data_IF_148802130848
#
_entry.id   IF_148802130848
#
_cell.length_a   1.000
_cell.length_b   1.000
_cell.length_c   1.000
_cell.angle_alpha   90.00
_cell.angle_beta   90.00
_cell.angle_gamma   90.00
#
_symmetry.space_group_name_H-M   'P 1'
#
loop_
_entity.id
_entity.type
_entity.pdbx_description
1 polymer ?
#
# COMPACT_ATOMS: atom_id res chain seq x y z
N UNK A 1 -1.69 28.20 -20.20
CA UNK A 1 -1.64 27.19 -20.10
C UNK A 1 -2.04 27.08 -18.10
N UNK A 2 -3.33 26.51 -18.05
CA UNK A 2 -3.71 26.94 -16.73
C UNK A 2 -2.58 25.93 -15.73
N UNK A 3 -2.48 26.25 -14.27
CA UNK A 3 -0.73 25.49 -13.86
C UNK A 3 -1.25 24.45 -13.03
N UNK A 4 -1.16 23.71 -13.75
CA UNK A 4 -1.11 21.86 -12.86
C UNK A 4 0.11 21.46 -11.84
N UNK A 5 1.09 22.59 -11.85
CA UNK A 5 1.90 22.46 -11.05
C UNK A 5 2.35 22.11 -9.31
N UNK A 6 0.87 22.60 -8.83
CA UNK A 6 0.38 22.48 -7.17
C UNK A 6 0.65 20.86 -7.12
N UNK A 7 -0.51 20.24 -8.18
CA UNK A 7 -0.36 18.75 -7.57
C UNK A 7 0.51 17.93 -7.72
N UNK A 8 1.56 18.14 -8.74
CA UNK A 8 3.07 17.75 -9.00
C UNK A 8 3.80 18.04 -8.05
N UNK A 9 3.66 19.07 -7.23
CA UNK A 9 4.36 19.72 -5.82
C UNK A 9 3.67 18.82 -5.16
N UNK A 10 2.37 18.53 -4.56
CA UNK A 10 1.90 17.74 -4.02
C UNK A 10 2.72 16.75 -3.73
N UNK A 11 2.26 15.97 -5.06
CA UNK A 11 2.92 14.22 -4.93
C UNK A 11 4.36 13.90 -5.00
N UNK A 12 5.31 15.39 -5.44
CA UNK A 12 6.51 15.19 -4.53
C UNK A 12 6.55 15.21 -2.75
N UNK A 13 5.80 16.01 -1.83
CA UNK A 13 6.23 15.96 -0.62
C UNK A 13 5.14 14.45 -0.14
N UNK A 14 4.13 13.88 -0.89
CA UNK A 14 3.75 13.11 -0.38
C UNK A 14 4.39 11.83 -0.32
N UNK A 15 5.24 11.75 -0.88
CA UNK A 15 6.36 10.74 -1.76
C UNK A 15 8.10 10.86 -1.14
N UNK A 16 8.18 12.52 -0.76
CA UNK A 16 9.37 12.22 0.46
C UNK A 16 9.29 11.67 1.59
N UNK A 17 9.83 10.64 1.39
CA UNK A 17 10.17 9.53 3.05
C UNK A 17 11.65 8.86 2.82
N UNK A 18 12.42 10.07 3.58
CA UNK A 18 13.38 9.06 3.82
C UNK A 18 14.00 8.24 4.86
N UNK A 19 13.03 8.47 5.53
CA UNK A 19 13.24 7.58 6.55
C UNK A 19 12.79 6.04 6.49
N UNK A 20 11.81 5.70 5.12
CA UNK A 20 11.22 4.44 4.65
C UNK A 20 12.05 3.06 4.18
N UNK A 21 13.07 3.58 4.15
CA UNK A 21 13.69 2.24 4.05
C UNK A 21 14.87 1.94 5.28
N UNK A 22 14.87 2.94 6.19
CA UNK A 22 15.94 2.42 7.32
C UNK A 22 15.34 2.95 8.35
N UNK A 23 13.72 2.83 8.97
CA UNK A 23 13.38 3.41 10.09
C UNK A 23 13.56 1.30 10.85
N UNK A 24 13.46 1.35 10.51
CA UNK A 24 14.12 -0.67 11.29
C UNK A 24 15.34 -0.76 11.59
N UNK A 25 16.14 0.08 11.04
CA UNK A 25 17.87 0.15 11.65
C UNK A 25 18.06 1.16 12.49
N UNK A 26 16.80 2.40 12.94
CA UNK A 26 16.83 3.01 13.71
C UNK A 26 16.52 2.88 14.77
N UNK A 27 15.32 2.16 14.69
CA UNK A 27 14.64 1.30 16.07
C UNK A 27 15.16 0.05 16.66
N UNK A 28 16.00 -0.34 16.00
CA UNK A 28 17.54 -1.52 16.70
C UNK A 28 18.20 -0.70 17.62
N UNK A 29 18.79 0.31 16.37
CA UNK A 29 19.58 1.37 17.07
C UNK A 29 19.34 1.70 18.57
N UNK A 30 18.14 2.44 18.57
CA UNK A 30 17.55 2.69 19.96
C UNK A 30 17.31 1.51 20.57
N UNK A 31 17.04 -0.05 20.41
CA UNK A 31 17.10 -1.03 21.71
C UNK A 31 15.77 -1.34 21.05
N UNK A 32 15.24 -0.97 20.33
CA UNK A 32 13.26 -1.38 20.15
C UNK A 32 13.78 -2.92 19.42
N UNK A 33 13.54 -4.40 20.19
CA UNK A 33 13.64 -5.58 19.29
C UNK A 33 12.63 -5.72 18.25
N UNK A 34 12.95 -6.47 17.60
CA UNK A 34 12.51 -7.22 16.41
C UNK A 34 10.77 -7.41 16.23
N UNK A 35 11.11 -8.22 17.06
CA UNK A 35 9.65 -8.06 17.57
C UNK A 35 8.31 -7.21 18.06
N UNK A 36 8.89 -6.22 18.62
CA UNK A 36 8.13 -4.91 19.11
C UNK A 36 8.14 -4.16 17.89
N UNK A 37 9.10 -3.98 16.99
CA UNK A 37 8.90 -3.07 15.60
C UNK A 37 7.81 -3.98 14.72
N UNK A 38 7.73 -5.17 14.96
CA UNK A 38 6.54 -6.15 13.80
C UNK A 38 5.44 -5.56 14.69
N UNK A 39 5.51 -5.53 15.93
CA UNK A 39 3.76 -4.87 16.88
C UNK A 39 3.44 -3.46 16.20
N UNK A 40 4.70 -2.87 16.07
CA UNK A 40 4.15 -1.35 16.08
C UNK A 40 4.14 -1.35 14.45
N UNK A 41 4.31 -2.32 13.60
CA UNK A 41 3.91 -1.84 12.27
C UNK A 41 2.58 -2.59 12.32
N UNK A 42 1.98 -3.58 12.97
CA UNK A 42 0.78 -3.82 12.94
C UNK A 42 -0.60 -2.73 13.27
N UNK A 43 -0.17 -1.90 14.67
CA UNK A 43 -0.80 -0.46 15.35
C UNK A 43 -0.85 0.08 13.99
N UNK A 44 -0.10 0.14 13.27
CA UNK A 44 0.05 1.19 11.94
C UNK A 44 -1.38 1.01 10.92
N UNK A 45 -0.77 -0.81 10.59
CA UNK A 45 -1.62 -0.96 9.39
C UNK A 45 -3.01 -1.12 9.99
N UNK A 46 -3.62 -1.64 11.03
CA UNK A 46 -4.74 -1.33 11.74
C UNK A 46 -5.12 0.08 12.16
N UNK A 47 -4.45 1.03 12.55
CA UNK A 47 -4.48 2.66 13.09
C UNK A 47 -5.19 3.12 11.39
N UNK A 48 -4.52 2.41 9.98
CA UNK A 48 -4.75 2.90 8.74
C UNK A 48 -6.43 2.45 8.54
N UNK A 49 -6.38 1.13 8.60
CA UNK A 49 -8.07 0.40 8.34
C UNK A 49 -8.89 0.94 9.20
N UNK A 50 -8.66 1.16 10.43
CA UNK A 50 -9.72 1.77 11.44
C UNK A 50 -10.33 3.34 10.69
N UNK A 51 -9.52 4.01 10.16
CA UNK A 51 -9.48 5.38 10.13
C UNK A 51 -9.48 5.74 8.84
N UNK A 52 -9.97 4.26 7.94
CA UNK A 52 -9.68 4.64 6.77
C UNK A 52 -11.82 5.33 5.71
N UNK A 53 -12.46 4.88 6.69
CA UNK A 53 -13.74 5.29 6.46
C UNK A 53 -13.93 6.62 7.21
N UNK A 54 -13.37 6.86 8.17
CA UNK A 54 -13.73 8.31 9.34
C UNK A 54 -13.27 9.23 8.70
N UNK A 55 -11.98 8.98 8.02
CA UNK A 55 -11.26 10.06 7.20
C UNK A 55 -11.71 10.31 6.25
N UNK A 56 -12.55 9.57 5.24
CA UNK A 56 -13.11 9.76 4.23
C UNK A 56 -14.26 10.90 4.27
N UNK A 57 -15.32 10.64 5.48
CA UNK A 57 -16.30 11.26 6.09
C UNK A 57 -16.19 12.81 6.71
N UNK A 58 -14.28 12.84 6.86
CA UNK A 58 -14.00 13.98 7.43
C UNK A 58 -13.57 15.06 6.16
N UNK A 59 -12.95 14.19 4.93
CA UNK A 59 -12.78 14.74 4.14
C UNK A 59 -14.08 15.01 3.44
N UNK A 60 -14.63 14.65 3.44
CA UNK A 60 -16.18 15.17 2.71
C UNK A 60 -17.48 15.94 3.50
N UNK A 61 -17.36 16.13 4.80
CA UNK A 61 -17.43 16.98 5.77
C UNK A 61 -16.69 18.67 5.76
N UNK A 62 -15.36 18.31 5.99
CA UNK A 62 -14.42 19.39 6.18
C UNK A 62 -13.88 20.17 5.04
N UNK A 63 -13.84 18.92 3.82
CA UNK A 63 -12.80 19.44 2.84
C UNK A 63 -12.18 18.51 2.24
N UNK A 64 -11.77 18.46 1.49
CA UNK A 64 -10.42 17.73 1.05
C UNK A 64 -9.10 17.96 0.96
N UNK A 65 -8.64 19.40 1.26
CA UNK A 65 -7.84 20.14 1.49
C UNK A 65 -7.73 20.11 3.18
N UNK A 66 -8.18 20.29 3.64
CA UNK A 66 -7.92 19.89 5.38
C UNK A 66 -7.50 18.40 5.90
N UNK A 67 -8.28 17.47 4.67
CA UNK A 67 -7.92 16.00 5.41
C UNK A 67 -6.26 15.94 4.94
N UNK A 68 -5.82 16.80 3.79
CA UNK A 68 -4.39 16.91 3.57
C UNK A 68 -3.43 17.03 4.30
N UNK A 69 -4.35 18.08 4.69
CA UNK A 69 -3.41 19.55 6.00
C UNK A 69 -3.05 18.47 7.06
N UNK A 70 -4.26 18.04 7.90
CA UNK A 70 -4.20 17.38 9.07
C UNK A 70 -3.05 15.85 8.97
N UNK A 71 -3.14 15.11 7.68
CA UNK A 71 -2.39 13.94 6.96
C UNK A 71 -1.07 14.48 7.14
N UNK A 72 -0.18 15.79 6.82
CA UNK A 72 0.52 16.15 6.77
C UNK A 72 0.98 16.65 8.05
N UNK A 73 0.17 17.16 8.91
CA UNK A 73 0.67 17.45 10.58
C UNK A 73 0.65 16.65 11.05
N UNK A 74 -0.13 15.44 11.29
CA UNK A 74 0.20 14.50 11.64
C UNK A 74 1.54 13.48 11.21
N UNK A 75 1.88 13.48 10.00
CA UNK A 75 3.05 12.94 9.96
C UNK A 75 4.60 13.84 10.12
N UNK A 76 4.12 15.25 10.37
CA UNK A 76 5.18 15.95 10.75
C UNK A 76 5.20 15.56 12.42
N UNK A 77 4.51 15.68 13.09
CA UNK A 77 4.40 15.35 14.71
C UNK A 77 4.95 13.73 14.74
N UNK A 78 4.75 12.97 13.77
CA UNK A 78 4.99 11.63 13.72
C UNK A 78 6.63 11.77 13.97
N UNK A 79 7.26 12.63 12.47
CA UNK A 79 8.59 12.94 12.69
C UNK A 79 9.45 13.21 13.44
N UNK A 80 8.64 14.11 14.56
CA UNK A 80 9.56 14.92 15.88
C UNK A 80 9.48 13.99 16.67
N UNK A 81 8.09 12.90 16.72
CA UNK A 81 7.85 11.92 18.26
C UNK A 81 9.30 10.95 17.62
N UNK A 82 9.69 10.67 16.38
CA UNK A 82 11.30 9.86 16.24
C UNK A 82 12.24 10.52 16.57
N UNK A 83 12.29 11.86 16.93
CA UNK A 83 13.29 12.60 17.81
C UNK A 83 13.22 12.47 19.08
N UNK A 84 12.42 12.62 19.55
CA UNK A 84 12.25 12.67 20.95
C UNK A 84 11.65 11.49 21.74
N UNK A 85 11.51 10.72 21.74
CA UNK A 85 11.54 9.17 22.33
C UNK A 85 12.02 7.89 21.38
N UNK A 86 12.41 7.12 22.88
CA UNK A 86 13.39 5.53 22.33
C UNK A 86 12.25 4.86 22.71
N UNK A 87 11.43 4.29 23.14
CA UNK A 87 10.71 3.29 24.47
C UNK A 87 9.57 3.22 23.36
N UNK A 88 9.30 1.87 23.32
CA UNK A 88 8.19 0.81 22.78
C UNK A 88 6.77 1.76 22.94
N UNK A 89 6.53 2.01 24.17
CA UNK A 89 5.23 2.83 24.40
C UNK A 89 4.81 3.96 23.42
N UNK A 90 5.55 5.16 23.96
CA UNK A 90 5.41 6.29 22.97
C UNK A 90 5.44 5.86 21.35
N UNK A 91 6.19 4.92 20.87
CA UNK A 91 6.45 4.54 19.78
C UNK A 91 4.99 3.65 19.02
N UNK A 92 4.48 3.02 19.72
CA UNK A 92 3.45 2.61 19.81
C UNK A 92 2.30 3.94 19.53
N UNK A 93 1.88 4.82 19.97
CA UNK A 93 1.28 5.85 19.94
C UNK A 93 1.82 6.84 18.34
N UNK A 94 2.89 7.04 18.68
CA UNK A 94 3.52 7.50 16.89
C UNK A 94 2.91 6.42 15.84
N UNK A 95 2.97 5.02 15.99
CA UNK A 95 2.95 4.69 14.52
C UNK A 95 1.37 4.34 14.31
N UNK A 96 0.47 4.68 16.11
CA UNK A 96 -1.00 4.65 15.22
C UNK A 96 -0.79 6.18 14.72
N UNK A 97 -0.68 7.06 15.41
CA UNK A 97 -0.84 8.71 14.45
C UNK A 97 -0.20 8.25 13.00
N UNK A 98 0.96 7.98 12.69
CA UNK A 98 1.27 7.86 11.66
C UNK A 98 0.67 7.19 10.56
N UNK A 99 0.00 6.02 10.69
CA UNK A 99 -0.99 5.23 10.06
C UNK A 99 -2.38 6.17 9.87
N UNK A 100 -2.99 6.86 10.83
CA UNK A 100 -4.06 7.80 11.04
C UNK A 100 -3.65 8.60 9.90
N UNK A 101 -2.77 9.28 10.05
CA UNK A 101 -2.20 9.88 9.12
C UNK A 101 -2.27 9.70 7.58
N UNK A 102 -1.94 8.27 6.90
CA UNK A 102 -1.89 8.02 5.87
C UNK A 102 -3.27 7.40 5.46
N UNK A 103 -4.41 7.24 6.69
CA UNK A 103 -5.74 7.16 5.61
C UNK A 103 -6.08 8.81 5.93
N UNK A 104 -5.80 9.80 6.29
CA UNK A 104 -6.60 10.99 6.43
C UNK A 104 -5.74 11.72 4.44
N UNK A 105 -4.17 11.23 4.16
CA UNK A 105 -3.84 11.78 2.86
C UNK A 105 -4.75 10.67 1.73
N UNK A 106 -5.03 9.55 2.06
CA UNK A 106 -5.53 8.40 1.19
C UNK A 106 -7.07 8.88 0.70
N UNK A 107 -6.52 9.14 -0.97
CA UNK A 107 -7.58 9.59 -1.55
C UNK A 107 -8.31 10.90 -1.42
N UNK A 108 -8.05 12.02 -0.61
CA UNK A 108 -7.96 12.71 -0.71
C UNK A 108 -7.35 13.86 -2.04
N UNK A 109 -6.02 13.20 -1.54
CA UNK A 109 -5.22 13.75 -2.88
C UNK A 109 -5.81 13.82 -4.36
N UNK A 110 -6.73 12.45 -5.06
CA UNK A 110 -6.97 12.25 -6.27
C UNK A 110 -8.37 12.83 -6.32
N UNK A 111 -9.31 12.63 -4.99
CA UNK A 111 -10.63 13.81 -5.29
C UNK A 111 -10.45 14.79 -4.91
N UNK A 112 -9.50 15.89 -4.94
CA UNK A 112 -8.98 17.15 -4.61
C UNK A 112 -9.03 17.60 -6.18
N UNK A 113 -7.95 17.07 -7.07
CA UNK A 113 -7.99 16.59 -8.36
C UNK A 113 -8.93 16.83 -8.80
N UNK A 114 -9.29 15.85 -8.82
CA UNK A 114 -11.09 15.35 -9.79
C UNK A 114 -12.18 16.42 -9.49
N UNK A 115 -12.28 17.12 -8.19
CA UNK A 115 -13.23 17.43 -8.37
C UNK A 115 -12.65 19.62 -8.38
N UNK A 116 -11.59 19.78 -8.28
CA UNK A 116 -11.10 21.06 -9.19
C UNK A 116 -11.37 20.54 -10.65
N UNK A 117 -11.00 20.05 -11.15
CA UNK A 117 -10.94 19.54 -13.03
C UNK A 117 -12.24 19.87 -13.60
N UNK A 118 -13.25 19.15 -12.15
CA UNK A 118 -14.88 19.06 -12.72
C UNK A 118 -15.34 20.39 -12.65
N UNK A 119 -15.25 21.44 -11.70
CA UNK A 119 -15.22 22.50 -11.60
C UNK A 119 -14.41 23.82 -12.90
N UNK A 120 -13.51 23.11 -13.14
CA UNK A 120 -13.31 24.19 -14.48
C UNK A 120 -13.71 22.89 -15.85
N UNK A 121 -14.65 22.16 -16.12
CA UNK A 121 -15.05 21.50 -17.18
C UNK A 121 -13.49 21.14 -17.26
N UNK A 122 -12.59 20.13 -16.91
CA UNK A 122 -11.15 20.01 -17.92
C UNK A 122 -11.15 18.05 -17.05
N UNK A 123 -12.45 17.78 -16.66
CA UNK A 123 -12.18 16.05 -16.12
C UNK A 123 -11.33 14.95 -17.45
N UNK A 124 -11.59 15.56 -18.49
CA UNK A 124 -11.12 14.57 -19.43
C UNK A 124 -9.05 14.47 -19.26
N UNK A 125 -8.60 15.60 -18.62
CA UNK A 125 -7.29 15.53 -18.56
C UNK A 125 -6.86 15.08 -16.95
N UNK A 126 -7.96 14.13 -16.39
CA UNK A 126 -7.40 13.54 -15.30
C UNK A 126 -7.02 12.50 -15.25
N UNK A 127 -7.39 11.76 -16.35
CA UNK A 127 -5.91 10.48 -16.03
C UNK A 127 -4.16 10.76 -16.73
N UNK A 128 -4.54 11.57 -17.57
CA UNK A 128 -3.43 12.48 -17.88
C UNK A 128 -2.48 12.91 -16.68
N UNK A 129 -3.51 14.06 -15.84
CA UNK A 129 -2.76 14.91 -14.80
C UNK A 129 -2.26 13.35 -13.53
N UNK A 130 -2.85 12.74 -13.10
CA UNK A 130 -2.86 11.70 -12.01
C UNK A 130 -1.58 10.36 -12.54
N UNK A 131 -1.52 10.49 -13.73
CA UNK A 131 -0.49 9.00 -13.78
C UNK A 131 0.61 10.06 -13.99
N UNK A 132 0.77 11.30 -14.11
CA UNK A 132 1.97 11.95 -14.31
C UNK A 132 2.40 12.26 -12.75
N UNK A 133 1.67 12.80 -11.84
CA UNK A 133 1.81 13.07 -10.46
C UNK A 133 2.28 11.43 -9.81
N UNK A 134 1.57 10.13 -10.35
CA UNK A 134 2.44 9.07 -9.68
C UNK A 134 3.80 8.75 -9.85
N UNK A 135 4.18 9.16 -11.58
CA UNK A 135 5.45 8.67 -11.88
C UNK A 135 6.08 10.15 -10.86
N UNK A 136 5.98 10.81 -10.88
CA UNK A 136 6.59 12.07 -10.30
C UNK A 136 7.14 11.62 -8.71
N UNK A 137 5.91 11.20 -7.82
CA UNK A 137 6.14 10.71 -6.65
C UNK A 137 6.65 9.36 -6.63
N UNK A 138 6.39 8.34 -7.56
CA UNK A 138 7.32 7.48 -7.63
C UNK A 138 8.90 7.91 -7.64
N UNK A 139 9.23 8.60 -8.45
CA UNK A 139 10.51 9.50 -8.43
C UNK A 139 11.27 9.55 -7.53
N UNK A 140 10.35 10.87 -6.64
CA UNK A 140 10.27 11.11 -5.20
C UNK A 140 10.91 10.04 -4.49
N UNK A 141 9.64 9.28 -4.46
CA UNK A 141 9.89 8.18 -3.29
C UNK A 141 11.87 7.85 -3.40
N UNK A 142 11.79 6.75 -4.60
CA UNK A 142 13.10 6.16 -5.19
C UNK A 142 14.17 7.35 -4.52
N UNK A 143 14.58 8.39 -4.87
CA UNK A 143 15.60 9.64 -4.55
C UNK A 143 15.34 9.99 -2.85
N UNK A 144 14.34 10.02 -2.54
CA UNK A 144 14.48 10.32 -1.01
C UNK A 144 14.83 9.00 -0.40
N UNK A 145 14.45 7.81 -0.55
CA UNK A 145 15.12 6.81 -0.16
C UNK A 145 16.74 6.75 0.04
N UNK A 146 17.98 6.89 -1.39
CA UNK A 146 18.76 7.77 -1.43
C UNK A 146 19.48 8.42 -0.62
N UNK A 147 18.97 9.69 -0.55
CA UNK A 147 19.01 10.58 0.13
C UNK A 147 19.03 10.53 1.84
N UNK A 148 17.93 9.49 2.23
CA UNK A 148 17.98 8.88 3.68
C UNK A 148 18.75 8.03 3.81
N UNK A 149 19.88 7.07 2.94
CA UNK A 149 20.87 6.31 3.54
C UNK A 149 22.14 7.78 3.38
N UNK A 150 22.31 8.73 2.39
CA UNK A 150 23.10 9.59 2.24
C UNK A 150 23.58 10.67 3.20
N UNK A 151 22.03 11.23 3.96
CA UNK A 151 22.04 11.62 4.99
C UNK A 151 22.21 11.13 6.34
N UNK A 152 21.91 9.70 6.38
CA UNK A 152 22.53 8.53 7.75
C UNK A 152 23.86 8.80 7.83
N UNK A 153 24.40 8.34 6.72
CA UNK A 153 26.21 8.24 6.77
C UNK A 153 26.68 9.91 6.95
N UNK A 154 26.45 10.62 6.07
CA UNK A 154 27.22 11.95 6.04
C UNK A 154 27.30 12.95 7.42
N UNK A 155 25.72 12.74 8.38
CA UNK A 155 25.36 13.28 9.52
C UNK A 155 25.05 12.47 10.69
N UNK A 156 23.57 11.97 10.82
CA UNK A 156 23.41 11.10 11.61
C UNK A 156 22.13 10.67 11.79
N UNK A 157 21.51 9.78 12.58
CA UNK A 157 19.88 9.09 12.33
C UNK A 157 18.67 10.58 12.85
N UNK A 158 19.24 11.41 13.48
CA UNK A 158 18.52 12.67 13.72
C UNK A 158 18.18 14.06 12.58
N UNK A 159 19.34 13.53 11.77
CA UNK A 159 19.37 14.47 10.22
C UNK A 159 17.94 14.40 9.01
N UNK A 160 17.81 12.48 9.25
CA UNK A 160 17.29 11.81 8.44
C UNK A 160 15.36 12.31 8.69
N UNK A 161 15.53 11.91 10.31
CA UNK A 161 14.00 12.75 10.80
C UNK A 161 13.99 14.11 10.97
N UNK A 162 14.40 15.01 10.97
CA UNK A 162 14.28 16.18 11.23
C UNK A 162 14.16 16.28 9.56
N UNK A 163 14.80 16.50 7.98
CA UNK A 163 14.34 16.49 7.13
C UNK A 163 13.25 15.36 6.42
N UNK A 164 12.65 14.51 7.54
CA UNK A 164 11.41 13.88 6.96
C UNK A 164 10.27 15.19 7.55
N UNK A 165 10.87 15.61 8.69
CA UNK A 165 10.06 16.26 9.37
C UNK A 165 9.63 17.95 8.77
N UNK A 166 10.56 18.46 8.50
CA UNK A 166 10.77 19.64 7.67
C UNK A 166 10.21 18.93 5.97
N UNK A 167 10.32 18.28 5.63
CA UNK A 167 9.62 17.78 4.26
C UNK A 167 7.57 17.61 4.33
N UNK A 168 7.14 17.35 5.33
CA UNK A 168 5.94 17.36 5.88
C UNK A 168 5.30 18.30 6.75
N UNK A 169 6.36 19.24 7.11
CA UNK A 169 5.99 20.49 7.23
C UNK A 169 5.75 21.34 5.91
N UNK A 170 6.31 21.37 4.94
CA UNK A 170 6.88 22.31 3.88
C UNK A 170 5.30 21.47 2.78
N UNK A 171 5.41 20.35 2.93
CA UNK A 171 3.84 19.85 2.38
C UNK A 171 2.88 20.63 3.00
N UNK A 172 2.48 20.78 4.21
CA UNK A 172 1.01 21.09 4.73
C UNK A 172 1.17 22.73 4.01
N UNK A 173 2.02 22.96 4.05
CA UNK A 173 2.23 24.89 3.47
C UNK A 173 2.07 24.85 2.10
N UNK A 174 2.36 23.59 1.42
CA UNK A 174 1.81 23.62 -0.22
C UNK A 174 0.58 23.21 -0.12
N UNK A 175 -0.12 22.59 0.43
CA UNK A 175 -1.50 21.92 0.50
C UNK A 175 -2.14 23.41 0.46
N UNK A 176 -1.77 23.89 1.51
CA UNK A 176 -2.26 25.23 2.24
C UNK A 176 -2.50 26.54 1.03
N UNK A 177 -1.83 26.64 0.21
CA UNK A 177 -2.02 27.56 -0.83
C UNK A 177 -2.40 26.82 -2.32
N UNK A 178 -3.16 25.40 -2.05
CA UNK A 178 -4.10 24.72 -2.97
C UNK A 178 -5.16 25.23 -3.01
N UNK A 179 -5.58 25.74 -3.95
CA UNK A 179 -7.22 25.81 -4.08
C UNK A 179 -8.02 24.63 -3.89
N UNK A 180 -9.16 24.68 -3.06
CA UNK A 180 -10.51 23.78 -3.06
C UNK A 180 -11.31 24.57 -4.00
N UNK A 181 -11.67 23.77 -4.54
CA UNK A 181 -13.50 24.53 -5.56
C UNK A 181 -14.42 23.39 -5.45
N UNK A 182 -15.36 23.87 -4.27
CA UNK A 182 -16.29 23.26 -4.17
C UNK A 182 -17.47 23.06 -5.61
N UNK A 183 -17.79 21.65 -6.25
CA UNK A 183 -19.06 21.60 -6.86
C UNK A 183 -20.19 22.63 -6.59
N UNK A 184 -21.04 22.89 -6.92
CA UNK A 184 -22.33 23.46 -6.90
C UNK A 184 -23.30 22.84 -6.50
N UNK A 185 -23.24 21.58 -7.17
CA UNK A 185 -23.74 19.97 -6.86
C UNK A 185 -23.64 19.49 -5.53
N UNK A 186 -22.62 19.53 -4.90
CA UNK A 186 -21.95 19.09 -3.66
C UNK A 186 -22.90 20.23 -2.21
N UNK A 187 -23.04 21.02 -2.66
CA UNK A 187 -23.77 21.89 -1.86
C UNK A 187 -25.41 22.04 -1.47
N UNK A 188 -25.67 21.29 -2.85
CA UNK A 188 -27.66 21.10 -3.03
C UNK A 188 -27.57 19.69 -1.76
N UNK A 189 -26.73 19.14 -1.87
CA UNK A 189 -26.48 17.36 -1.45
C UNK A 189 -25.95 17.41 -0.22
N UNK A 190 -25.67 18.27 0.24
CA UNK A 190 -25.24 17.79 1.88
C UNK A 190 -26.27 18.06 2.86
N UNK A 191 -27.00 18.63 2.81
CA UNK A 191 -28.47 18.55 3.82
C UNK A 191 -29.24 17.27 3.96
N UNK A 192 -29.00 16.75 2.57
CA UNK A 192 -30.22 15.49 2.43
C UNK A 192 -28.76 14.13 2.34
N UNK A 193 -27.31 14.29 2.33
CA UNK A 193 -26.61 13.26 2.63
C UNK A 193 -26.26 12.53 4.11
N UNK A 194 -26.06 13.40 4.88
CA UNK A 194 -26.02 13.19 6.04
C UNK A 194 -26.83 12.23 6.75
N UNK A 195 -28.29 12.39 6.67
CA UNK A 195 -28.52 11.06 6.98
C UNK A 195 -29.02 9.89 6.29
N UNK A 196 -29.16 9.85 5.04
CA UNK A 196 -28.54 9.11 3.78
C UNK A 196 -27.33 8.23 3.88
N UNK A 197 -26.37 9.24 4.34
CA UNK A 197 -24.90 8.25 4.27
C UNK A 197 -24.68 7.23 5.48
N UNK A 198 -24.92 7.65 6.51
CA UNK A 198 -25.80 6.56 8.20
C UNK A 198 -26.37 5.48 7.17
N UNK A 199 -27.28 5.39 6.51
CA UNK A 199 -28.38 4.46 6.24
C UNK A 199 -27.28 3.95 4.80
N UNK A 200 -26.79 4.15 3.71
CA UNK A 200 -25.80 3.83 3.04
C UNK A 200 -24.67 3.14 3.57
N UNK A 201 -24.18 3.65 4.65
CA UNK A 201 -22.75 3.05 5.11
C UNK A 201 -23.64 1.63 5.35
N UNK A 202 -24.56 1.16 6.42
CA UNK A 202 -25.04 -0.22 6.59
C UNK A 202 -25.79 -0.69 5.61
N UNK A 203 -26.39 0.16 4.54
CA UNK A 203 -27.18 -0.44 2.98
C UNK A 203 -25.72 -1.18 2.31
N UNK A 204 -24.80 -0.62 2.72
CA UNK A 204 -22.96 -1.15 1.90
C UNK A 204 -22.39 -2.05 2.34
N UNK A 205 -22.56 -2.09 3.77
CA UNK A 205 -21.88 -3.18 4.41
C UNK A 205 -23.20 -4.28 4.30
N UNK A 206 -24.49 -4.47 4.59
CA UNK A 206 -25.69 -5.33 4.33
C UNK A 206 -25.36 -6.10 3.11
N UNK A 207 -25.18 -4.85 1.68
CA UNK A 207 -24.96 -5.11 0.52
C UNK A 207 -24.40 -6.19 0.42
N UNK A 208 -22.48 -6.17 0.98
CA UNK A 208 -21.33 -6.55 1.01
C UNK A 208 -21.80 -8.02 1.62
N UNK A 209 -22.44 -8.39 2.86
CA UNK A 209 -22.66 -9.31 3.49
C UNK A 209 -23.53 -10.26 2.88
N UNK A 210 -24.72 -9.67 2.07
CA UNK A 210 -25.25 -10.23 1.13
C UNK A 210 -24.96 -10.78 -0.14
N UNK A 211 -23.84 -10.06 -0.75
CA UNK A 211 -23.31 -10.53 -1.90
C UNK A 211 -22.38 -11.44 -1.68
N UNK A 212 -21.52 -11.68 -0.44
CA UNK A 212 -20.88 -12.65 -0.29
C UNK A 212 -21.11 -13.88 0.13
N UNK A 213 -22.49 -14.10 0.69
CA UNK A 213 -23.64 -14.75 0.67
C UNK A 213 -24.20 -15.29 0.06
N UNK A 214 -24.43 -14.63 -1.29
CA UNK A 214 -24.95 -14.91 -2.84
C UNK A 214 -23.56 -16.27 -3.09
N UNK A 215 -24.34 -17.05 -4.44
CA UNK A 215 -24.00 -17.78 -5.01
C UNK A 215 -22.98 -17.09 -5.63
N UNK A 216 -23.04 -15.37 -6.14
CA UNK A 216 -22.59 -14.69 -6.52
C UNK A 216 -21.38 -14.00 -6.56
N UNK A 217 -21.32 -13.98 -4.93
CA UNK A 217 -19.87 -13.70 -4.59
C UNK A 217 -18.98 -14.31 -4.01
N UNK A 218 -19.88 -15.71 -3.32
CA UNK A 218 -19.02 -16.68 -2.71
C UNK A 218 -17.54 -17.18 -3.29
N UNK A 219 -17.48 -16.85 -4.44
CA UNK A 219 -16.95 -17.51 -5.57
C UNK A 219 -15.69 -16.79 -5.32
N UNK A 220 -15.73 -15.42 -4.68
CA UNK A 220 -14.65 -14.97 -5.17
C UNK A 220 -13.73 -14.36 -3.96
N UNK A 221 -14.69 -15.35 -2.35
CA UNK A 221 -13.92 -15.68 -1.33
C UNK A 221 -12.63 -16.20 -1.13
N UNK A 222 -12.59 -17.26 -2.09
CA UNK A 222 -11.28 -17.97 -1.96
C UNK A 222 -9.92 -17.34 -2.97
N UNK A 223 -10.64 -16.52 -3.43
CA UNK A 223 -9.46 -15.51 -4.44
C UNK A 223 -8.84 -14.31 -3.22
N UNK A 224 -9.84 -13.87 -2.42
CA UNK A 224 -9.61 -12.92 -1.90
C UNK A 224 -8.63 -13.58 -0.78
N UNK A 225 -8.79 -14.46 0.03
CA UNK A 225 -7.80 -15.22 0.75
C UNK A 225 -6.74 -15.82 -0.23
N UNK A 226 -6.70 -16.33 -1.22
CA UNK A 226 -5.56 -16.63 -1.60
C UNK A 226 -3.95 -15.58 -1.97
N UNK A 227 -4.77 -14.40 -2.55
CA UNK A 227 -4.23 -12.90 -2.64
C UNK A 227 -3.63 -12.65 -1.67
N UNK A 228 -4.46 -12.56 -0.07
CA UNK A 228 -3.74 -12.49 1.01
C UNK A 228 -2.90 -13.19 1.73
N UNK A 229 -3.00 -14.17 1.16
CA UNK A 229 -1.52 -15.19 1.93
C UNK A 229 -0.86 -15.63 0.83
N UNK A 230 -1.07 -14.62 -0.28
CA UNK A 230 0.59 -14.40 -1.10
C UNK A 230 0.87 -13.09 -0.78
N UNK A 231 0.04 -12.04 -0.37
CA UNK A 231 0.85 -10.91 0.53
C UNK A 231 1.33 -11.09 1.97
N UNK A 232 0.93 -12.09 2.44
CA UNK A 232 1.40 -12.19 3.75
C UNK A 232 2.99 -13.24 3.44
N UNK A 233 3.19 -13.55 2.56
CA UNK A 233 4.50 -13.83 1.92
C UNK A 233 5.84 -13.41 1.64
N UNK A 234 5.48 -11.92 0.94
CA UNK A 234 5.78 -11.12 0.29
C UNK A 234 6.01 -9.65 0.85
N UNK A 235 4.81 -9.34 2.21
CA UNK A 235 5.00 -7.90 2.64
C UNK A 235 5.91 -7.86 3.80
N UNK A 236 6.10 -8.45 4.38
CA UNK A 236 6.77 -8.57 6.15
C UNK A 236 8.04 -8.22 5.22
N UNK A 237 8.58 -9.10 4.14
CA UNK A 237 9.98 -8.30 4.05
C UNK A 237 10.70 -7.74 3.76
N UNK A 238 9.59 -6.49 3.58
CA UNK A 238 10.04 -5.27 3.21
C UNK A 238 10.85 -4.55 4.76
N UNK A 239 10.16 -5.22 5.63
CA UNK A 239 10.88 -4.85 7.32
C UNK A 239 12.13 -5.36 7.70
N UNK A 240 11.60 -7.07 7.52
CA UNK A 240 12.92 -8.17 7.54
C UNK A 240 14.27 -7.26 6.86
N UNK A 241 14.00 -7.43 5.49
CA UNK A 241 14.82 -7.01 4.42
C UNK A 241 16.11 -5.88 5.30
N UNK A 242 15.59 -5.10 5.57
CA UNK A 242 16.98 -3.95 6.26
C UNK A 242 18.12 -4.45 7.55
N UNK A 243 17.35 -5.69 8.87
CA UNK A 243 18.38 -6.11 9.32
C UNK A 243 19.16 -7.38 8.43
N UNK A 244 18.11 -7.80 7.68
CA UNK A 244 18.91 -9.32 7.06
C UNK A 244 20.25 -8.45 6.00
N UNK A 245 20.26 -7.36 5.31
CA UNK A 245 21.38 -6.92 4.91
C UNK A 245 22.78 -6.66 5.51
N UNK A 246 21.68 -5.80 6.38
CA UNK A 246 22.97 -4.97 7.73
C UNK A 246 23.67 -6.33 7.89
N UNK A 247 23.13 -7.55 8.54
CA UNK A 247 23.78 -8.48 8.80
C UNK A 247 24.60 -9.22 8.13
N UNK A 248 24.65 -8.88 6.43
CA UNK A 248 25.44 -9.68 5.64
C UNK A 248 26.51 -8.68 5.42
N UNK A 249 26.25 -7.28 6.34
CA UNK A 249 27.94 -6.49 6.82
C UNK A 249 27.94 -5.32 5.30
N UNK A 250 26.20 -4.87 4.76
CA UNK A 250 25.71 -3.54 3.95
C UNK A 250 25.40 -2.52 4.65
N UNK A 251 26.43 -1.24 4.27
CA UNK A 251 26.10 -0.03 4.67
C UNK A 251 24.72 0.66 4.99
N UNK A 252 24.40 1.21 5.31
CA UNK A 252 22.97 1.76 5.38
C UNK A 252 22.91 2.45 3.69
N UNK A 253 23.85 3.19 3.48
CA UNK A 253 23.70 3.75 2.26
C UNK A 253 23.02 3.05 0.74
N UNK A 254 24.25 1.53 1.02
CA UNK A 254 23.41 0.87 0.35
C UNK A 254 22.48 -0.05 0.01
N UNK A 255 22.13 -0.76 1.94
CA UNK A 255 20.35 -0.69 1.49
C UNK A 255 19.64 -0.04 1.65
N UNK A 256 19.52 1.19 1.58
CA UNK A 256 18.75 2.23 1.06
C UNK A 256 18.89 2.27 -0.36
N UNK A 257 19.93 1.82 -0.98
CA UNK A 257 19.82 2.19 -2.60
C UNK A 257 18.91 1.07 -3.36
N UNK A 258 19.21 -0.76 -2.44
CA UNK A 258 18.45 -1.50 -2.55
C UNK A 258 16.92 -1.64 -3.05
N UNK A 259 16.33 -0.75 -1.86
CA UNK A 259 15.15 -0.39 -1.45
C UNK A 259 14.49 0.57 -2.54
N UNK A 260 15.58 1.80 -2.72
CA UNK A 260 15.27 2.69 -4.40
C UNK A 260 15.16 1.96 -5.62
N UNK A 261 15.70 0.75 -5.77
CA UNK A 261 16.24 0.02 -7.01
C UNK A 261 14.43 -1.36 -6.94
N UNK A 262 14.07 -1.35 -5.96
CA UNK A 262 13.32 -1.75 -5.68
C UNK A 262 11.65 -0.58 -5.84
N UNK A 263 11.74 0.81 -5.50
CA UNK A 263 10.94 1.48 -6.49
C UNK A 263 11.01 1.68 -8.07
N UNK A 264 12.30 1.20 -8.73
CA UNK A 264 12.53 2.24 -9.70
C UNK A 264 11.95 0.48 -10.48
N UNK A 265 12.68 -0.44 -9.82
CA UNK A 265 11.89 -1.81 -10.64
C UNK A 265 10.63 -2.16 -10.87
N UNK A 266 9.83 -1.71 -9.37
CA UNK A 266 8.51 -2.06 -9.48
C UNK A 266 7.46 -0.55 -10.32
N UNK A 267 8.21 0.56 -10.91
CA UNK A 267 7.63 1.36 -11.82
C UNK A 267 7.67 0.95 -12.96
N UNK A 268 8.63 0.40 -13.17
CA UNK A 268 8.52 -0.51 -14.65
C UNK A 268 7.81 -1.78 -14.58
N UNK A 269 7.85 -2.95 -13.92
CA UNK A 269 6.95 -3.73 -13.49
C UNK A 269 5.41 -3.21 -13.61
N UNK A 270 4.98 -2.28 -12.84
CA UNK A 270 3.65 -1.83 -13.22
C UNK A 270 3.43 -0.95 -15.15
N UNK A 271 4.17 -1.08 -15.63
CA UNK A 271 4.29 -0.44 -17.01
C UNK A 271 4.24 -1.31 -17.93
N UNK A 272 4.64 -2.83 -17.38
CA UNK A 272 4.54 -4.19 -18.38
C UNK A 272 3.13 -4.77 -17.65
N UNK A 273 2.53 -5.00 -16.45
CA UNK A 273 1.54 -5.17 -15.70
C UNK A 273 0.53 -5.07 -16.79
N UNK A 274 0.19 -3.65 -17.05
CA UNK A 274 -1.22 -3.49 -17.85
C UNK A 274 -1.20 -4.51 -19.15
N UNK A 275 0.23 -4.57 -20.14
CA UNK A 275 0.33 -5.40 -21.29
C UNK A 275 0.39 -6.99 -20.86
N UNK A 276 0.61 -7.79 -19.52
CA UNK A 276 0.81 -8.76 -19.50
C UNK A 276 -0.16 -9.42 -19.42
N UNK A 277 -1.65 -8.27 -18.58
CA UNK A 277 -2.97 -8.42 -17.89
C UNK A 277 -3.77 -8.71 -19.36
N UNK A 278 -3.36 -7.99 -20.40
CA UNK A 278 -3.99 -8.04 -21.52
C UNK A 278 -3.80 -9.22 -22.41
N UNK A 279 -2.87 -9.78 -22.01
CA UNK A 279 -2.56 -11.23 -23.35
C UNK A 279 -2.85 -12.34 -22.46
N UNK A 280 -2.57 -12.85 -21.06
CA UNK A 280 -2.57 -13.63 -19.98
C UNK A 280 -4.02 -13.51 -18.93
N UNK A 281 -4.57 -14.70 -18.91
CA UNK A 281 -5.56 -14.95 -17.60
C UNK A 281 -4.89 -14.80 -16.46
N UNK A 282 -5.73 -14.03 -15.42
CA UNK A 282 -5.37 -14.56 -13.66
C UNK A 282 -4.81 -15.40 -13.13
N UNK A 283 -5.29 -16.69 -14.12
CA UNK A 283 -5.19 -18.09 -13.46
C UNK A 283 -3.44 -18.75 -13.93
N UNK A 284 -3.21 -17.60 -15.45
CA UNK A 284 -1.27 -18.05 -15.62
C UNK A 284 -0.30 -17.30 -14.84
N UNK A 285 -1.14 -15.50 -14.69
CA UNK A 285 -0.10 -14.29 -14.20
C UNK A 285 -0.16 -15.03 -12.48
N UNK A 286 -1.19 -15.51 -12.08
CA UNK A 286 -1.06 -16.06 -10.30
C UNK A 286 0.14 -16.84 -10.21
N UNK A 287 -0.49 -18.14 -11.19
CA UNK A 287 0.79 -19.43 -11.50
C UNK A 287 2.16 -19.31 -11.24
N UNK A 288 2.65 -18.11 -12.51
CA UNK A 288 3.76 -17.74 -12.83
C UNK A 288 4.83 -17.29 -11.78
N UNK A 289 3.84 -16.02 -11.41
CA UNK A 289 4.25 -14.55 -10.37
C UNK A 289 4.41 -15.84 -8.99
N UNK A 290 3.82 -16.86 -8.49
CA UNK A 290 3.48 -17.31 -7.00
C UNK A 290 4.84 -18.38 -7.50
N UNK A 291 4.91 -18.90 -8.93
CA UNK A 291 5.55 -19.98 -8.46
C UNK A 291 7.08 -19.24 -8.52
N UNK A 292 7.37 -18.08 -9.28
CA UNK A 292 8.96 -17.02 -9.58
C UNK A 292 9.09 -16.74 -7.82
N UNK A 293 8.27 -16.59 -7.37
CA UNK A 293 8.17 -15.67 -5.84
C UNK A 293 8.49 -17.15 -5.28
N UNK A 294 7.98 -17.93 -4.91
CA UNK A 294 8.25 -19.29 -4.14
C UNK A 294 9.91 -19.66 -4.64
N UNK A 295 10.56 -19.93 -5.75
CA UNK A 295 11.56 -19.89 -6.09
C UNK A 295 12.64 -18.70 -5.50
N UNK A 296 12.49 -18.05 -5.35
CA UNK A 296 13.33 -16.52 -4.91
C UNK A 296 13.19 -16.55 -3.72
N UNK A 297 12.32 -16.80 -2.73
CA UNK A 297 12.01 -17.15 -1.36
C UNK A 297 13.12 -18.23 -0.93
N UNK A 298 13.10 -19.25 -1.86
CA UNK A 298 13.65 -20.78 -1.24
C UNK A 298 15.56 -20.20 -1.37
N UNK A 299 15.86 -19.15 -2.87
CA UNK A 299 17.06 -18.94 -3.08
C UNK A 299 17.21 -17.69 -1.74
N UNK A 300 16.52 -16.97 -1.30
CA UNK A 300 17.07 -15.98 -0.41
C UNK A 300 17.37 -16.69 0.89
N UNK A 301 16.67 -18.05 1.40
CA UNK A 301 16.55 -18.63 1.72
C UNK A 301 18.09 -19.58 2.05
N UNK A 302 18.51 -20.12 1.00
CA UNK A 302 19.93 -20.58 1.10
C UNK A 302 21.37 -19.54 1.51
N UNK A 303 20.97 -18.42 1.32
CA UNK A 303 22.35 -17.21 1.73
C UNK A 303 23.59 -17.49 0.77
N UNK A 304 23.27 -18.03 -0.42
CA UNK A 304 24.26 -17.88 -1.31
C UNK A 304 25.23 -17.06 -1.48
N UNK A 305 25.25 -15.89 -0.81
CA UNK A 305 26.02 -15.05 -1.19
C UNK A 305 24.90 -13.59 -1.50
N UNK A 306 25.30 -12.95 -1.17
CA UNK A 306 24.68 -10.89 -1.08
C UNK A 306 24.12 -10.36 -2.37
N UNK A 307 25.16 -11.01 -3.30
CA UNK A 307 24.20 -10.56 -4.85
C UNK A 307 23.14 -11.43 -5.49
N UNK A 308 22.84 -12.44 -4.95
CA UNK A 308 21.71 -13.04 -5.30
C UNK A 308 20.90 -13.07 -4.46
N UNK A 309 20.82 -12.80 -3.26
CA UNK A 309 20.17 -12.32 -2.20
C UNK A 309 19.42 -11.09 -2.59
N UNK A 310 20.22 -10.23 -3.23
CA UNK A 310 19.66 -8.53 -3.20
C UNK A 310 19.05 -8.85 -4.86
N UNK A 311 19.43 -9.28 -5.25
CA UNK A 311 18.30 -9.94 -6.51
C UNK A 311 17.24 -10.51 -6.72
N UNK A 312 16.89 -11.32 -5.70
CA UNK A 312 16.54 -12.26 -5.14
C UNK A 312 15.00 -11.04 -4.57
N UNK A 313 15.61 -10.51 -3.37
CA UNK A 313 14.74 -9.75 -2.70
C UNK A 313 14.31 -8.73 -4.04
N UNK A 314 15.11 -7.67 -4.92
CA UNK A 314 14.91 -6.98 -5.53
C UNK A 314 13.26 -7.60 -6.72
N UNK A 315 13.37 -8.85 -6.75
CA UNK A 315 12.63 -9.14 -7.81
C UNK A 315 11.52 -9.36 -7.22
N UNK A 316 11.39 -10.42 -5.38
CA UNK A 316 10.66 -10.27 -4.67
C UNK A 316 9.50 -9.28 -4.39
N UNK A 317 10.11 -8.26 -4.38
CA UNK A 317 9.15 -6.90 -3.75
C UNK A 317 8.76 -6.67 -4.92
N UNK A 318 8.99 -6.19 -6.50
CA UNK A 318 8.28 -5.35 -7.25
C UNK A 318 7.62 -6.49 -8.75
N UNK A 319 8.13 -7.79 -8.41
CA UNK A 319 6.71 -9.22 -9.50
C UNK A 319 5.67 -9.05 -9.05
N UNK A 320 5.39 -8.54 -7.53
CA UNK A 320 3.65 -8.68 -7.15
C UNK A 320 2.64 -7.54 -7.91
N UNK A 321 3.52 -6.56 -8.29
CA UNK A 321 2.68 -5.76 -8.80
C UNK A 321 1.66 -6.09 -10.52
N UNK A 322 2.58 -7.25 -11.01
CA UNK A 322 2.19 -7.87 -12.23
C UNK A 322 0.93 -8.63 -11.14
N UNK A 323 0.90 -9.25 -10.20
CA UNK A 323 -0.22 -10.45 -10.21
C UNK A 323 -1.52 -9.53 -9.34
N UNK A 324 -0.58 -8.50 -8.72
CA UNK A 324 -2.18 -7.52 -8.46
C UNK A 324 -3.19 -6.59 -8.66
N UNK A 325 -2.45 -6.08 -10.40
CA UNK A 325 -3.14 -5.67 -11.36
C UNK A 325 -4.02 -6.55 -12.18
N UNK A 326 -3.54 -7.73 -11.90
CA UNK A 326 -4.24 -8.96 -12.96
C UNK A 326 -5.36 -9.15 -11.90
N UNK A 327 -5.30 -9.36 -10.51
CA UNK A 327 -6.30 -9.50 -9.60
C UNK A 327 -7.06 -8.33 -9.50
N UNK A 328 -6.83 -7.10 -9.51
CA UNK A 328 -7.68 -6.22 -9.74
C UNK A 328 -8.90 -6.04 -10.90
N UNK A 329 -8.10 -6.47 -11.67
CA UNK A 329 -8.56 -6.76 -13.31
C UNK A 329 -9.75 -7.53 -13.38
N UNK A 330 -9.16 -8.60 -12.81
CA UNK A 330 -10.48 -9.87 -12.82
C UNK A 330 -11.49 -9.47 -12.17
N UNK A 331 -11.34 -9.02 -10.75
CA UNK A 331 -12.47 -8.46 -10.15
C UNK A 331 -13.37 -7.34 -11.01
N UNK A 332 -12.83 -6.50 -11.73
CA UNK A 332 -13.45 -5.21 -12.80
C UNK A 332 -14.29 -5.96 -13.53
N UNK A 333 -14.02 -7.41 -14.05
CA UNK A 333 -14.38 -7.95 -15.09
C UNK A 333 -15.83 -9.09 -15.02
N UNK A 334 -15.28 -9.16 -13.60
CA UNK A 334 -16.29 -10.29 -13.38
C UNK A 334 -17.47 -9.62 -12.07
N UNK A 335 -17.17 -8.64 -11.44
CA UNK A 335 -18.15 -7.86 -10.57
C UNK A 335 -18.77 -6.75 -11.26
N UNK A 336 -20.16 -6.68 -10.97
CA UNK A 336 -21.34 -6.02 -11.42
C UNK A 336 -20.77 -4.33 -11.34
N UNK A 337 -21.91 -3.70 -11.23
CA UNK A 337 -20.74 -2.20 -11.52
C UNK A 337 -21.37 -1.35 -10.45
N UNK A 338 -22.61 -1.59 -10.09
CA UNK A 338 -23.31 -1.37 -8.86
C UNK A 338 -22.39 -1.93 -7.65
N UNK A 339 -21.34 -2.69 -7.65
CA UNK A 339 -21.33 -3.06 -6.28
C UNK A 339 -19.87 -3.29 -5.96
N UNK A 340 -19.46 -3.25 -7.31
CA UNK A 340 -17.79 -2.97 -7.96
C UNK A 340 -16.81 -2.91 -6.82
N UNK A 341 -17.58 -1.36 -6.39
CA UNK A 341 -16.33 -0.16 -5.48
C UNK A 341 -16.23 -1.31 -4.42
N UNK A 342 -17.72 -1.30 -3.69
CA UNK A 342 -17.91 -2.30 -2.22
C UNK A 342 -16.76 -3.45 -2.34
N UNK A 343 -17.07 -4.31 -3.14
CA UNK A 343 -16.45 -5.38 -3.50
C UNK A 343 -14.89 -5.33 -3.05
N UNK A 344 -14.17 -4.16 -4.12
CA UNK A 344 -12.61 -4.52 -3.94
C UNK A 344 -12.30 -3.35 -2.55
N UNK A 345 -13.21 -2.43 -1.85
CA UNK A 345 -12.99 -1.94 -0.45
C UNK A 345 -13.16 -3.55 0.23
N UNK A 346 -13.92 -4.42 -0.14
CA UNK A 346 -14.16 -5.62 1.14
C UNK A 346 -13.17 -6.26 1.02
N UNK A 347 -12.31 -6.25 -0.14
CA UNK A 347 -10.94 -7.34 -0.83
C UNK A 347 -9.90 -6.32 -0.17
N UNK A 348 -9.71 -5.33 -0.28
CA UNK A 348 -8.45 -4.53 0.51
C UNK A 348 -8.48 -4.88 1.94
N UNK A 349 -10.06 -4.68 2.36
CA UNK A 349 -9.78 -4.81 4.08
C UNK A 349 -9.56 -6.45 4.52
N UNK A 350 -9.69 -7.08 3.76
CA UNK A 350 -9.54 -8.69 3.96
C UNK A 350 -7.86 -8.17 3.92
N UNK A 351 -7.30 -8.27 2.69
CA UNK A 351 -6.04 -7.51 2.58
C UNK A 351 -5.39 -6.94 3.77
N UNK A 352 -5.37 -5.93 4.16
CA UNK A 352 -4.97 -4.96 5.08
C UNK A 352 -5.09 -5.65 6.49
N UNK A 353 -6.06 -6.78 6.78
CA UNK A 353 -6.32 -7.79 8.13
C UNK A 353 -5.10 -8.35 8.10
N UNK A 354 -4.82 -9.13 6.78
CA UNK A 354 -4.13 -10.47 6.96
C UNK A 354 -2.61 -9.91 6.76
N UNK A 355 -2.31 -8.81 6.45
CA UNK A 355 -0.65 -8.11 5.81
C UNK A 355 -0.18 -7.58 7.93
N UNK A 356 -1.60 -6.74 8.10
CA UNK A 356 -1.37 -6.78 9.79
C UNK A 356 -1.16 -7.80 10.64
N UNK A 357 -1.66 -8.57 10.45
CA UNK A 357 -1.57 -10.10 10.71
C UNK A 357 -0.24 -10.68 10.54
N UNK A 358 0.33 -10.19 9.51
CA UNK A 358 1.36 -11.17 9.20
C UNK A 358 2.75 -10.66 9.16
N UNK A 359 3.08 -9.25 9.78
CA UNK A 359 3.55 -8.84 10.21
C UNK A 359 4.16 -9.50 11.87
N UNK A 360 3.39 -9.72 12.46
CA UNK A 360 3.49 -10.45 14.00
C UNK A 360 3.26 -12.29 13.48
N UNK A 361 2.90 -12.42 12.62
CA UNK A 361 2.90 -14.36 12.11
C UNK A 361 4.50 -14.41 12.03
N UNK A 362 4.79 -13.55 11.00
CA UNK A 362 6.27 -13.60 10.63
C UNK A 362 7.14 -13.33 11.40
N UNK A 363 7.28 -12.13 12.37
CA UNK A 363 8.17 -12.17 13.12
C UNK A 363 8.49 -13.37 14.49
N UNK A 364 7.13 -14.41 14.49
CA UNK A 364 7.02 -14.75 15.50
C UNK A 364 7.57 -16.20 15.15
N UNK A 365 7.40 -16.17 13.93
CA UNK A 365 8.34 -17.43 13.02
C UNK A 365 9.69 -17.03 12.57
N UNK A 366 10.04 -15.95 12.65
CA UNK A 366 11.70 -15.46 12.80
C UNK A 366 12.30 -16.06 13.92
N UNK A 367 11.85 -15.41 15.36
CA UNK A 367 12.08 -15.64 16.34
C UNK A 367 12.01 -17.03 16.91
N UNK A 368 11.49 -18.06 16.26
CA UNK A 368 11.25 -19.50 16.50
C UNK A 368 12.06 -20.45 15.78
N UNK A 369 12.25 -19.96 14.57
CA UNK A 369 12.35 -21.00 13.38
C UNK A 369 14.07 -20.38 12.71
N UNK A 370 14.32 -18.79 12.87
CA UNK A 370 15.67 -18.49 12.58
C UNK A 370 14.45 -17.60 10.92
N UNK A 371 15.52 -16.56 10.76
CA UNK A 371 14.78 -16.15 9.12
C UNK A 371 14.98 -17.19 7.82
N UNK A 372 16.12 -17.85 7.35
CA UNK A 372 16.18 -18.97 6.89
C UNK A 372 14.58 -19.89 6.70
N UNK A 373 14.55 -20.66 7.63
CA UNK A 373 13.34 -21.32 7.66
C UNK A 373 11.88 -20.77 7.67
N UNK A 374 12.29 -19.38 8.20
CA UNK A 374 10.61 -18.53 8.00
C UNK A 374 10.59 -18.27 6.45
N UNK A 375 11.55 -18.20 5.68
CA UNK A 375 11.38 -17.99 4.28
C UNK A 375 10.79 -19.37 3.57
N UNK A 376 11.29 -20.41 3.76
CA UNK A 376 10.98 -21.62 3.46
C UNK A 376 9.15 -21.70 3.98
N UNK A 377 8.75 -21.37 5.33
CA UNK A 377 7.64 -21.86 5.87
C UNK A 377 6.62 -20.67 4.84
N UNK A 378 6.82 -19.45 4.95
CA UNK A 378 6.29 -18.15 3.63
C UNK A 378 5.84 -18.83 2.04
N UNK A 379 6.90 -19.60 1.80
CA UNK A 379 6.66 -19.92 0.33
C UNK A 379 5.93 -21.11 0.44
N UNK A 380 5.82 -21.95 1.59
CA UNK A 380 4.42 -22.70 1.32
C UNK A 380 2.96 -21.67 1.49
N UNK A 381 3.33 -21.02 2.19
CA UNK A 381 1.96 -20.39 2.27
C UNK A 381 1.89 -19.87 1.31
N UNK A 382 2.70 -19.09 0.34
CA UNK A 382 2.74 -18.41 -0.83
C UNK A 382 2.17 -19.49 -1.89
N UNK A 383 2.14 -20.66 -1.80
CA UNK A 383 1.67 -21.82 -2.70
C UNK A 383 0.35 -22.19 -2.38
N UNK A 384 -0.13 -22.40 -0.91
CA UNK A 384 -1.51 -22.13 -0.49
C UNK A 384 -2.57 -21.36 -0.78
N UNK A 385 -1.72 -19.83 -1.41
CA UNK A 385 -2.28 -19.46 -1.74
C UNK A 385 -2.75 -19.12 -3.17
N UNK A 386 -2.37 -19.63 -4.01
CA UNK A 386 -2.52 -20.45 -5.11
C UNK A 386 -3.66 -21.07 -5.96
N UNK A 387 -3.70 -21.89 -4.43
CA UNK A 387 -5.09 -22.96 -4.68
C UNK A 387 -6.25 -22.04 -4.33
N UNK A 388 -6.38 -20.94 -3.51
CA UNK A 388 -7.97 -19.93 -3.73
C UNK A 388 -7.78 -19.94 -5.08
N UNK A 389 -6.91 -19.28 -5.76
CA UNK A 389 -7.24 -18.43 -7.23
C UNK A 389 -7.85 -19.75 -7.86
N UNK A 390 -7.00 -21.07 -7.85
CA UNK A 390 -7.23 -21.94 -8.93
C UNK A 390 -8.79 -22.80 -8.33
N UNK A 391 -9.38 -22.42 -7.50
CA UNK A 391 -10.71 -23.11 -6.85
C UNK A 391 -11.64 -21.65 -7.39
N UNK A 392 -10.81 -20.23 -6.83
CA UNK A 392 -12.11 -19.36 -7.81
C UNK A 392 -12.41 -19.40 -9.15
N UNK A 393 -11.25 -19.97 -10.21
CA UNK A 393 -11.44 -20.11 -11.46
C UNK A 393 -12.33 -21.11 -11.97
N UNK A 394 -11.93 -22.42 -11.26
CA UNK A 394 -12.91 -23.83 -11.23
C UNK A 394 -14.77 -23.22 -11.25
N UNK A 395 -14.55 -22.64 -9.61
CA UNK A 395 -15.82 -22.34 -9.24
C UNK A 395 -16.49 -21.31 -10.72
N UNK A 396 -15.89 -20.36 -10.94
CA UNK A 396 -16.48 -19.70 -12.27
C UNK A 396 -16.85 -20.79 -13.61
N UNK A 397 -15.90 -21.54 -14.04
CA UNK A 397 -16.64 -22.27 -14.98
C UNK A 397 -17.24 -23.11 -14.55
N UNK A 398 -18.12 -23.04 -13.38
CA UNK A 398 -19.50 -23.78 -13.43
C UNK A 398 -20.64 -23.29 -13.44
N UNK A 399 -20.37 -21.82 -13.37
CA UNK A 399 -21.45 -20.64 -13.20
C UNK A 399 -21.70 -20.34 -14.81
N UNK A 400 -21.01 -20.25 -15.77
CA UNK A 400 -21.49 -19.96 -17.12
C UNK A 400 -22.35 -21.23 -17.95
N UNK A 401 -23.67 -20.63 -17.91
CA UNK A 401 -24.87 -20.98 -18.65
C UNK A 401 -24.31 -21.19 -19.60
N UNK A 402 -25.04 -22.33 -20.00
CA UNK A 402 -24.69 -22.50 -21.97
C UNK A 402 -25.70 -21.94 -22.36
N UNK A 403 -25.03 -21.05 -22.97
CA UNK A 403 -25.71 -19.68 -24.03
C UNK A 403 -24.55 -19.82 -25.27
N UNK A 404 -25.32 -20.80 -25.70
CA UNK A 404 -24.25 -21.43 -27.00
C UNK A 404 -25.57 -22.64 -27.39
N UNK A 405 -27.05 -22.01 -27.65
CA UNK A 405 -27.42 -22.44 -28.54
C UNK A 405 -28.56 -21.51 -28.61
N UNK A 406 -29.46 -20.91 -29.72
CA UNK A 406 -30.12 -20.08 -30.48
C UNK A 406 -29.71 -18.95 -31.14
N UNK A 407 -29.12 -18.80 -32.45
CA UNK A 407 -29.58 -18.11 -33.84
C UNK A 407 -28.69 -18.60 -34.68
#
# INVERSE_FOLDING_TARGET
MKNNNPYYTLSIFMNLDVQRSLFVLYLLQLGITQGQIVILQSFLFFSCVALEIPSGLLADRYGRKHSLILSFLGLLISGIGFLLFSDFIPFAFIFCLFGASIAMGSGADRALLYDNLLAENRTEEYPRIISRARAIGAVSLGLSMLLGGALQEAMSWNSVYIFFAISKFIGAIVVSFMTERKSLSTSLNSSAKSSVHNREAEGVFNSLVCFFRSKNGAFLIPLFIGFALFELSTVPLFIYGQPFFKLQGLDVTLIAGIYAAVEAISAVVFMVAGYVCSRFSLGIVAFTTTLIITLLLLILSMDIGINASAASFLLIMSLPAIYETSYETYIHDNVDSRIRASCLSAANLVNSVVIGASYTTFGGLVDRYGFSSTLVIVAVFCLIGLLGVITTLLLARTKKPSTKQEA
#
